data_IF_586997246168
#
_entry.id   IF_586997246168
#
_cell.length_a   1.000
_cell.length_b   1.000
_cell.length_c   1.000
_cell.angle_alpha   90.00
_cell.angle_beta   90.00
_cell.angle_gamma   90.00
#
_symmetry.space_group_name_H-M   'P 1'
#
loop_
_entity.id
_entity.type
_entity.pdbx_description
1 polymer ?
#
# COMPACT_ATOMS: atom_id res chain seq x y z
N UNK A 1 -35.97 -56.70 5.57
CA UNK A 1 -37.60 -55.34 6.51
C UNK A 1 -36.35 -55.13 7.32
N UNK A 2 -35.79 -54.14 7.59
CA UNK A 2 -35.97 -53.33 9.01
C UNK A 2 -36.68 -52.40 9.25
N UNK A 3 -37.10 -52.56 10.49
CA UNK A 3 -37.92 -51.31 10.90
C UNK A 3 -37.34 -50.80 12.07
N UNK A 4 -36.72 -49.49 11.74
CA UNK A 4 -36.38 -48.28 12.34
C UNK A 4 -37.38 -47.05 13.05
N UNK A 5 -37.88 -48.54 14.31
CA UNK A 5 -38.91 -47.25 15.09
C UNK A 5 -38.33 -46.17 15.96
N UNK A 6 -39.30 -45.04 15.49
CA UNK A 6 -39.88 -44.00 16.16
C UNK A 6 -39.17 -42.96 16.34
N UNK A 7 -37.77 -43.33 17.26
CA UNK A 7 -37.14 -42.02 18.12
C UNK A 7 -35.54 -41.82 17.90
N UNK A 8 -34.68 -42.45 17.38
CA UNK A 8 -33.64 -42.46 16.74
C UNK A 8 -33.17 -41.59 15.46
N UNK A 9 -33.87 -41.99 14.84
CA UNK A 9 -34.62 -41.52 13.17
C UNK A 9 -35.35 -39.72 13.28
N UNK A 10 -36.21 -39.68 14.14
CA UNK A 10 -36.62 -37.96 14.49
C UNK A 10 -35.33 -37.34 14.64
N UNK A 11 -34.62 -38.31 15.96
CA UNK A 11 -33.28 -36.71 16.54
C UNK A 11 -32.84 -37.09 15.37
N UNK A 12 -32.20 -37.99 14.55
CA UNK A 12 -31.05 -37.53 13.46
C UNK A 12 -31.62 -35.87 12.20
N UNK A 13 -32.66 -36.94 12.11
CA UNK A 13 -33.45 -35.46 11.09
C UNK A 13 -33.64 -34.33 11.67
N UNK A 14 -33.88 -33.76 12.76
CA UNK A 14 -34.02 -32.89 13.66
C UNK A 14 -32.30 -32.46 13.90
N UNK A 15 -31.37 -32.78 13.60
CA UNK A 15 -30.11 -32.64 14.31
C UNK A 15 -29.08 -32.49 12.26
N UNK A 16 -29.95 -32.83 11.48
CA UNK A 16 -29.41 -32.79 10.35
C UNK A 16 -30.36 -31.21 10.05
N UNK A 17 -31.13 -31.15 9.93
CA UNK A 17 -32.04 -29.78 9.59
C UNK A 17 -31.47 -28.70 10.32
N UNK A 18 -30.77 -28.79 11.86
CA UNK A 18 -30.34 -27.89 12.89
C UNK A 18 -28.61 -27.49 12.23
N UNK A 19 -27.93 -28.74 11.28
CA UNK A 19 -26.54 -28.43 10.44
C UNK A 19 -26.98 -27.47 9.17
N UNK A 20 -28.32 -28.07 8.49
CA UNK A 20 -28.40 -27.47 7.09
C UNK A 20 -28.95 -25.95 7.76
N UNK A 21 -29.24 -25.33 8.55
CA UNK A 21 -29.60 -24.03 9.08
C UNK A 21 -28.14 -23.14 9.31
N UNK A 22 -27.75 -23.97 10.28
CA UNK A 22 -26.55 -23.30 10.46
C UNK A 22 -25.23 -23.14 9.21
N UNK A 23 -25.27 -24.23 8.17
CA UNK A 23 -24.67 -24.11 6.73
C UNK A 23 -25.36 -23.09 5.98
N UNK A 24 -26.40 -22.84 5.96
CA UNK A 24 -27.42 -21.52 4.73
C UNK A 24 -27.46 -20.62 5.32
N UNK A 25 -26.96 -20.18 6.96
CA UNK A 25 -27.08 -18.80 7.11
C UNK A 25 -26.21 -17.83 6.79
N UNK A 26 -26.38 -17.19 6.17
CA UNK A 26 -24.95 -16.81 5.29
C UNK A 26 -24.19 -15.13 5.93
N UNK A 27 -23.36 -16.35 6.34
CA UNK A 27 -22.03 -15.86 7.77
C UNK A 27 -21.58 -14.25 6.98
N UNK A 28 -21.56 -14.33 5.95
CA UNK A 28 -20.95 -13.21 5.29
C UNK A 28 -22.23 -11.96 4.48
N UNK A 29 -22.95 -11.64 5.25
CA UNK A 29 -23.11 -10.13 5.03
C UNK A 29 -21.47 -9.15 5.10
N UNK A 30 -21.30 -9.27 4.15
CA UNK A 30 -20.17 -7.92 4.21
C UNK A 30 -20.53 -6.87 4.70
N UNK A 31 -20.17 -6.69 5.90
CA UNK A 31 -20.62 -5.08 6.74
C UNK A 31 -19.89 -4.18 5.61
N UNK A 32 -20.75 -3.36 4.71
CA UNK A 32 -20.26 -2.32 4.19
C UNK A 32 -19.84 -1.28 5.18
N UNK A 33 -18.25 -0.74 5.27
CA UNK A 33 -17.96 0.17 6.04
C UNK A 33 -18.02 1.31 5.76
N UNK A 34 -19.27 1.81 6.47
CA UNK A 34 -20.26 3.02 6.01
C UNK A 34 -19.75 4.30 6.01
N UNK A 35 -18.18 4.47 5.93
CA UNK A 35 -17.24 5.40 5.91
C UNK A 35 -15.60 5.27 5.01
N UNK A 36 -15.89 4.70 4.05
CA UNK A 36 -15.23 4.57 3.23
C UNK A 36 -14.94 5.95 2.62
N UNK A 37 -14.31 6.91 2.75
CA UNK A 37 -13.85 8.24 2.66
C UNK A 37 -13.04 7.76 1.30
N UNK A 38 -13.67 8.29 0.23
CA UNK A 38 -12.96 8.12 -1.63
C UNK A 38 -11.73 8.50 -1.40
N UNK A 39 -10.78 8.26 -1.51
CA UNK A 39 -9.11 8.76 -2.05
C UNK A 39 -9.54 10.09 -2.44
N UNK A 40 -9.01 11.08 -2.49
CA UNK A 40 -9.62 12.54 -3.07
C UNK A 40 -8.61 12.07 -4.61
N UNK A 41 -9.75 13.23 -5.13
CA UNK A 41 -9.01 13.06 -7.00
C UNK A 41 -7.65 13.59 -7.17
N UNK A 42 -7.16 12.94 -8.18
CA UNK A 42 -5.58 12.85 -8.09
C UNK A 42 -5.23 14.67 -8.23
N UNK A 43 -6.17 15.14 -8.87
CA UNK A 43 -5.99 16.47 -9.65
C UNK A 43 -5.76 17.41 -8.30
N UNK A 44 -5.63 16.88 -6.84
CA UNK A 44 -5.63 17.36 -5.70
C UNK A 44 -4.16 17.32 -5.65
N UNK A 45 -3.44 16.18 -5.47
CA UNK A 45 -2.30 16.12 -5.54
C UNK A 45 -1.22 16.90 -6.80
N UNK A 46 0.02 17.47 -5.67
CA UNK A 46 1.03 18.27 -6.04
C UNK A 46 2.29 17.12 -6.68
N UNK A 47 2.28 16.34 -6.72
CA UNK A 47 3.78 15.97 -6.88
C UNK A 47 5.01 16.29 -7.39
N UNK A 48 5.21 16.94 -8.88
CA UNK A 48 5.86 18.38 -8.18
C UNK A 48 6.55 18.65 -7.33
N UNK A 49 5.52 19.67 -6.42
CA UNK A 49 5.74 19.67 -4.99
C UNK A 49 6.47 19.61 -4.23
N UNK A 50 5.49 17.76 -3.84
CA UNK A 50 6.21 17.05 -3.06
C UNK A 50 7.63 16.49 -3.20
N UNK A 51 7.74 16.32 -4.36
CA UNK A 51 8.99 15.86 -5.37
C UNK A 51 9.99 17.18 -4.99
N UNK A 52 10.07 18.34 -5.23
CA UNK A 52 10.83 19.45 -4.42
C UNK A 52 11.20 19.33 -3.30
N UNK A 53 10.17 18.77 -2.27
CA UNK A 53 10.65 18.60 -0.61
C UNK A 53 11.66 17.66 -0.36
N UNK A 54 11.88 16.21 -1.68
CA UNK A 54 12.65 14.94 -1.54
C UNK A 54 14.41 15.59 -1.88
N UNK A 55 15.25 15.39 -0.85
CA UNK A 55 16.40 15.61 -1.55
C UNK A 55 17.19 14.57 -1.31
N UNK A 56 18.20 14.19 -2.21
CA UNK A 56 19.33 12.88 -2.09
C UNK A 56 20.38 13.33 -1.20
N UNK A 57 20.73 12.89 -0.12
CA UNK A 57 21.96 13.15 0.83
C UNK A 57 22.88 12.08 0.30
N UNK A 58 22.34 11.00 0.02
CA UNK A 58 23.92 9.87 -0.20
C UNK A 58 23.20 9.23 -1.48
N UNK A 59 23.85 8.31 -2.32
CA UNK A 59 24.02 7.24 -3.26
C UNK A 59 25.04 6.58 -3.18
N UNK A 60 24.65 5.03 -3.23
CA UNK A 60 25.98 3.71 -3.05
C UNK A 60 24.96 3.09 -4.26
N UNK A 61 26.16 3.15 -5.13
CA UNK A 61 25.94 2.36 -6.66
C UNK A 61 26.79 1.26 -6.76
N UNK A 62 26.55 0.40 -6.11
CA UNK A 62 27.13 -0.86 -6.62
C UNK A 62 27.06 -1.41 -8.67
N UNK A 63 27.34 -2.37 -8.83
CA UNK A 63 27.42 -3.29 -10.17
C UNK A 63 25.99 -3.87 -10.12
N UNK A 64 25.09 -4.13 -9.31
CA UNK A 64 24.18 -5.33 -9.21
C UNK A 64 22.73 -4.18 -8.60
N UNK A 65 23.09 -3.32 -8.29
CA UNK A 65 22.10 -2.64 -7.39
C UNK A 65 22.27 -1.07 -6.70
N UNK A 66 21.72 -0.21 -5.91
CA UNK A 66 21.90 0.88 -5.22
C UNK A 66 21.17 1.04 -4.24
N UNK A 67 21.41 1.83 -3.44
CA UNK A 67 21.03 2.58 -2.03
C UNK A 67 20.94 3.83 -1.97
N UNK A 68 20.39 4.67 -1.97
CA UNK A 68 19.97 6.05 -1.58
C UNK A 68 19.38 6.28 -0.21
N UNK A 69 19.78 7.54 0.17
CA UNK A 69 19.19 8.38 1.44
C UNK A 69 18.52 9.29 0.90
N UNK A 70 17.48 9.45 0.99
CA UNK A 70 16.72 10.68 0.85
C UNK A 70 16.12 11.25 2.39
N UNK A 71 16.57 12.36 1.87
CA UNK A 71 16.12 13.53 3.45
C UNK A 71 14.41 14.16 2.55
N UNK A 72 13.14 13.89 3.52
CA UNK A 72 11.91 14.32 3.37
C UNK A 72 11.73 15.39 3.87
N UNK A 73 12.09 16.91 3.55
CA UNK A 73 11.93 18.18 4.30
C UNK A 73 10.16 18.32 5.10
N UNK A 74 9.40 17.97 4.33
CA UNK A 74 8.15 17.89 5.18
C UNK A 74 8.19 17.43 6.61
N UNK A 75 8.72 16.42 6.36
CA UNK A 75 8.85 15.30 7.69
C UNK A 75 9.86 15.34 8.44
N UNK A 76 11.29 16.22 7.99
CA UNK A 76 12.33 16.30 8.89
C UNK A 76 12.91 15.13 8.87
N UNK A 77 12.73 13.90 7.96
CA UNK A 77 13.59 12.40 7.97
C UNK A 77 14.01 12.03 7.18
N UNK A 78 15.33 11.13 7.56
CA UNK A 78 16.05 10.23 6.42
C UNK A 78 15.39 9.15 5.94
N UNK A 79 15.40 8.54 4.62
CA UNK A 79 15.06 7.20 4.60
C UNK A 79 16.02 6.47 3.42
N UNK A 80 16.24 5.75 3.84
CA UNK A 80 17.24 4.80 3.12
C UNK A 80 16.03 3.69 1.85
N UNK A 81 16.80 3.97 1.17
CA UNK A 81 15.58 3.27 -0.19
C UNK A 81 16.64 2.75 -1.20
N UNK A 82 16.36 1.27 -1.64
CA UNK A 82 16.47 0.25 -2.72
C UNK A 82 15.33 0.87 -4.00
N UNK A 83 16.01 0.62 -5.63
CA UNK A 83 15.31 0.09 -6.59
C UNK A 83 13.75 -0.71 -6.11
N UNK A 84 12.59 0.08 -6.29
CA UNK A 84 11.40 -0.54 -6.20
C UNK A 84 10.69 -0.52 -4.76
N UNK A 85 11.18 0.47 -3.58
CA UNK A 85 10.85 0.74 -2.69
C UNK A 85 9.93 2.16 -2.90
N UNK A 86 9.34 2.09 -1.62
CA UNK A 86 7.99 3.54 -1.77
C UNK A 86 8.58 4.92 -1.12
N UNK A 87 8.41 5.62 -1.22
CA UNK A 87 8.51 6.98 0.14
C UNK A 87 7.54 7.75 -0.25
N UNK A 88 6.95 8.11 0.60
CA UNK A 88 5.69 8.78 1.58
C UNK A 88 5.96 10.02 1.52
N UNK A 89 5.67 11.07 0.76
CA UNK A 89 6.14 12.74 0.97
C UNK A 89 4.62 13.07 1.18
N UNK A 90 4.16 13.69 2.47
CA UNK A 90 2.98 14.22 3.45
C UNK A 90 3.40 15.93 3.36
N UNK A 91 2.18 16.51 2.06
CA UNK A 91 2.45 17.82 1.89
C UNK A 91 0.83 18.24 2.07
N UNK A 92 0.75 19.33 2.74
CA UNK A 92 -0.87 19.90 3.10
C UNK A 92 -2.36 18.63 3.27
N UNK A 93 -1.50 17.73 4.42
CA UNK A 93 -1.77 16.74 4.68
C UNK A 93 -2.89 15.55 3.49
N UNK A 94 -2.03 15.49 2.18
CA UNK A 94 -1.93 14.73 1.91
C UNK A 94 -0.66 14.00 1.13
N UNK A 95 -0.69 12.39 0.95
CA UNK A 95 0.33 11.44 1.40
C UNK A 95 0.44 11.34 -0.37
N UNK A 96 1.73 12.01 -0.84
CA UNK A 96 2.63 11.84 -2.47
C UNK A 96 3.18 10.01 -1.89
N UNK A 97 2.62 9.25 -3.07
CA UNK A 97 3.67 8.15 -2.78
C UNK A 97 4.34 8.55 -4.17
N UNK A 98 5.76 8.09 -3.73
CA UNK A 98 6.80 7.65 -4.58
C UNK A 98 7.49 6.33 -5.39
N UNK A 99 7.35 5.36 -6.03
CA UNK A 99 8.43 4.36 -6.13
C UNK A 99 9.78 4.69 -6.76
N UNK A 100 10.62 4.13 -5.81
CA UNK A 100 11.87 4.85 -6.42
C UNK A 100 11.90 3.63 -7.92
N UNK A 101 13.02 3.92 -8.84
CA UNK A 101 13.33 2.94 -9.72
C UNK A 101 14.23 2.52 -10.31
N UNK A 102 14.98 3.51 -10.46
CA UNK A 102 16.46 3.90 -10.74
C UNK A 102 17.58 4.42 -10.43
N UNK A 103 18.52 4.49 -10.63
CA UNK A 103 19.61 5.63 -10.45
C UNK A 103 19.20 6.33 -12.00
N UNK A 104 19.11 7.30 -11.79
CA UNK A 104 19.25 8.30 -13.38
C UNK A 104 20.88 9.02 -13.73
N UNK A 105 21.82 8.51 -12.89
CA UNK A 105 23.33 8.37 -13.01
C UNK A 105 23.90 8.55 -11.89
N UNK A 106 25.32 9.38 -12.04
CA UNK A 106 25.65 9.07 -10.85
C UNK A 106 25.39 10.15 -9.36
N UNK A 107 24.64 10.76 -9.46
CA UNK A 107 24.02 11.74 -8.52
C UNK A 107 23.21 11.84 -8.68
N UNK A 108 21.78 11.37 -9.36
CA UNK A 108 20.48 11.17 -9.37
C UNK A 108 19.15 10.37 -8.82
N UNK A 109 18.18 10.19 -8.55
CA UNK A 109 17.84 8.99 -8.25
C UNK A 109 16.25 9.35 -8.74
N UNK A 110 15.82 8.25 -9.71
CA UNK A 110 14.56 8.72 -10.69
C UNK A 110 13.34 7.81 -9.80
N UNK A 111 12.14 8.53 -9.43
CA UNK A 111 11.20 8.50 -8.84
C UNK A 111 9.72 8.67 -9.93
N UNK A 112 9.17 7.40 -9.80
CA UNK A 112 7.73 7.49 -10.06
C UNK A 112 6.73 7.95 -9.71
N UNK A 113 6.04 9.02 -9.48
CA UNK A 113 4.77 9.00 -9.14
C UNK A 113 3.80 8.26 -9.06
N UNK A 114 2.57 7.99 -8.14
CA UNK A 114 1.42 7.47 -8.38
C UNK A 114 0.67 7.60 -9.37
N UNK A 115 0.53 9.14 -9.66
CA UNK A 115 0.61 9.99 -11.55
C UNK A 115 0.93 8.91 -12.53
N UNK A 116 2.18 8.16 -12.42
CA UNK A 116 2.79 7.75 -13.54
C UNK A 116 3.61 8.78 -14.04
N UNK A 117 4.09 9.72 -13.60
CA UNK A 117 4.87 11.03 -14.01
C UNK A 117 6.22 10.54 -13.30
N UNK A 118 7.34 10.75 -14.20
CA UNK A 118 8.56 10.54 -13.58
C UNK A 118 9.42 12.02 -13.07
N UNK A 119 10.11 11.62 -12.41
CA UNK A 119 10.68 12.82 -11.02
C UNK A 119 12.18 12.55 -11.21
N UNK A 120 13.19 13.40 -11.04
CA UNK A 120 14.00 13.07 -10.63
C UNK A 120 14.85 13.82 -9.44
N UNK A 121 15.54 12.97 -8.70
CA UNK A 121 16.32 13.84 -7.38
C UNK A 121 17.45 13.35 -7.53
N UNK A 122 18.54 14.90 -7.25
CA UNK A 122 19.83 14.78 -7.54
C UNK A 122 20.34 15.33 -6.19
N UNK A 123 21.60 15.00 -5.74
CA UNK A 123 22.34 15.16 -4.66
C UNK A 123 22.36 16.48 -4.41
N UNK A 124 21.83 17.39 -3.25
CA UNK A 124 22.07 18.60 -3.05
C UNK A 124 23.50 18.88 -2.59
N UNK A 125 24.78 19.23 -2.97
CA UNK A 125 26.14 19.74 -2.14
C UNK A 125 26.02 20.76 -1.59
N UNK A 126 26.04 20.77 -0.24
CA UNK A 126 25.90 22.03 0.44
C UNK A 126 27.29 22.81 0.45
N UNK A 127 27.52 23.74 0.06
CA UNK A 127 28.49 24.45 0.45
C UNK A 127 29.09 25.23 1.48
#
# INVERSE_FOLDING_TARGET
MFFFGGEPFRAFLLILALIIIFLSSPRWAAAREPFINPPPPMAVFNYPAAAAQMQLRGLVVTEDSFRAVIYVKSQRRFHVVRPLDRVEVEMDGLRHEFRVQGSGGQRRVLLQGKDRQWYEIGVHESE
#
